data_IF_595790090033
#
_entry.id   IF_595790090033
#
_cell.length_a   1.000
_cell.length_b   1.000
_cell.length_c   1.000
_cell.angle_alpha   90.00
_cell.angle_beta   90.00
_cell.angle_gamma   90.00
#
_symmetry.space_group_name_H-M   'P 1'
#
loop_
_entity.id
_entity.type
_entity.pdbx_description
1 polymer ?
#
# COMPACT_ATOMS: atom_id res chain seq x y z
N UNK A 1 -3.42 -0.90 -21.27
CA UNK A 1 -2.79 -1.18 -19.73
C UNK A 1 -4.30 -2.20 -19.45
N UNK A 2 -3.41 -3.33 -19.07
CA UNK A 2 -4.30 -3.92 -18.31
C UNK A 2 -5.29 -3.39 -16.92
N UNK A 3 -6.51 -3.77 -16.02
CA UNK A 3 -6.84 -3.63 -15.04
C UNK A 3 -7.10 -4.55 -14.11
N UNK A 4 -6.12 -3.72 -13.19
CA UNK A 4 -5.83 -4.64 -11.90
C UNK A 4 -6.56 -4.51 -10.73
N UNK A 5 -6.74 -3.50 -10.83
CA UNK A 5 -8.30 -3.44 -9.73
C UNK A 5 -10.08 -3.07 -10.30
N UNK A 6 -10.56 -4.09 -10.10
CA UNK A 6 -12.49 -3.68 -10.85
C UNK A 6 -13.21 -3.73 -9.95
N UNK A 7 -13.68 -2.65 -8.93
CA UNK A 7 -15.14 -2.66 -8.59
C UNK A 7 -16.34 -2.11 -8.79
N UNK A 8 -17.39 -2.80 -9.17
CA UNK A 8 -18.68 -2.35 -9.19
C UNK A 8 -19.68 -2.35 -8.30
N UNK A 9 -20.20 -1.57 -7.96
CA UNK A 9 -21.07 -1.67 -7.11
C UNK A 9 -21.01 -2.53 -5.21
N UNK A 10 -19.92 -2.25 -5.36
CA UNK A 10 -19.40 -2.99 -3.92
C UNK A 10 -19.76 -2.29 -2.46
N UNK A 11 -20.37 -2.35 -1.63
CA UNK A 11 -20.88 -2.12 -0.02
C UNK A 11 -19.48 -2.56 0.14
N UNK A 12 -18.95 -1.83 1.67
CA UNK A 12 -18.01 -1.81 2.64
C UNK A 12 -18.55 -1.79 3.78
N UNK A 13 -18.73 -2.47 4.62
CA UNK A 13 -18.58 -2.34 6.11
C UNK A 13 -17.53 -2.62 7.13
N UNK A 14 -18.35 -1.72 8.29
CA UNK A 14 -16.85 -2.41 9.26
C UNK A 14 -17.93 -2.39 10.63
N UNK A 15 -17.58 -3.09 11.38
CA UNK A 15 -18.19 -3.22 12.81
C UNK A 15 -19.61 -3.41 12.38
N UNK A 16 -20.43 -3.91 11.76
CA UNK A 16 -22.07 -3.53 10.97
C UNK A 16 -22.55 -2.44 10.92
N UNK A 17 -21.57 -1.16 10.74
CA UNK A 17 -22.06 -0.51 10.23
C UNK A 17 -21.49 0.19 8.22
N UNK A 18 -22.27 0.57 7.38
CA UNK A 18 -21.70 0.85 6.15
C UNK A 18 -21.14 1.96 6.22
N UNK A 19 -19.79 1.83 5.91
CA UNK A 19 -18.74 2.97 5.39
C UNK A 19 -19.06 3.80 4.13
N UNK A 20 -18.66 2.46 2.89
CA UNK A 20 -19.12 3.01 2.24
C UNK A 20 -20.19 2.40 0.90
N UNK A 21 -20.83 2.70 0.14
CA UNK A 21 -21.92 2.43 -0.55
C UNK A 21 -21.66 2.47 -2.26
N UNK A 22 -21.92 1.83 -2.63
CA UNK A 22 -21.97 1.77 -4.48
C UNK A 22 -20.76 2.18 -5.49
N UNK A 23 -19.66 1.73 -4.13
CA UNK A 23 -18.76 1.75 -4.58
C UNK A 23 -18.37 1.00 -5.73
N UNK A 24 -18.02 1.80 -7.01
CA UNK A 24 -17.27 1.89 -8.52
C UNK A 24 -15.98 2.33 -9.01
N UNK A 25 -15.13 1.67 -9.17
CA UNK A 25 -13.66 2.11 -10.19
C UNK A 25 -13.23 1.13 -10.55
N UNK A 26 -12.36 1.70 -11.19
CA UNK A 26 -10.80 0.37 -12.02
C UNK A 26 -10.04 1.29 -11.72
N UNK A 27 -8.60 0.11 -11.50
CA UNK A 27 -7.21 0.62 -11.40
C UNK A 27 -6.59 0.23 -12.31
N UNK A 28 -5.91 0.82 -13.46
CA UNK A 28 -4.74 0.43 -14.20
C UNK A 28 -3.79 0.04 -13.76
N UNK A 29 -2.44 -1.24 -14.74
CA UNK A 29 -1.67 -1.12 -14.14
C UNK A 29 -0.43 -0.57 -14.59
N UNK A 30 0.32 0.00 -13.97
CA UNK A 30 1.36 1.66 -13.67
C UNK A 30 0.73 2.82 -13.43
N UNK A 31 -0.36 2.72 -12.92
CA UNK A 31 -1.47 3.66 -12.38
C UNK A 31 -0.65 4.31 -11.03
N UNK A 32 -0.71 5.51 -11.09
CA UNK A 32 -0.51 6.24 -9.58
C UNK A 32 -2.27 7.21 -9.33
N UNK A 33 -2.26 6.29 -8.20
CA UNK A 33 -4.12 7.47 -8.19
C UNK A 33 -4.22 7.67 -6.38
N UNK A 34 -4.46 8.73 -6.47
CA UNK A 34 -5.14 9.35 -4.96
C UNK A 34 -6.29 8.66 -4.67
N UNK A 35 -6.43 8.37 -3.21
CA UNK A 35 -7.52 8.08 -1.94
C UNK A 35 -7.91 9.58 -1.63
N UNK A 36 -8.68 10.74 -1.53
CA UNK A 36 -8.65 11.79 -0.74
C UNK A 36 -10.18 11.49 0.43
N UNK A 37 -10.16 12.19 0.92
CA UNK A 37 -11.16 12.09 2.17
C UNK A 37 -10.60 12.66 3.34
N UNK A 38 -12.05 12.98 4.27
CA UNK A 38 -11.61 13.52 5.82
C UNK A 38 -11.36 12.18 6.40
N UNK A 39 -10.34 12.29 7.25
CA UNK A 39 -10.61 11.17 8.55
C UNK A 39 -11.74 10.52 9.01
N UNK A 40 -11.63 9.07 8.65
CA UNK A 40 -12.77 8.27 9.22
C UNK A 40 -13.96 8.46 7.86
N UNK A 41 -13.55 8.87 6.58
CA UNK A 41 -14.67 9.00 5.35
C UNK A 41 -14.39 7.30 4.45
N UNK A 42 -13.52 6.45 5.25
CA UNK A 42 -13.58 5.38 4.57
C UNK A 42 -12.81 4.69 3.55
N UNK A 43 -11.54 5.53 3.43
CA UNK A 43 -10.54 5.55 2.43
C UNK A 43 -9.58 4.40 3.14
N UNK A 44 -9.14 3.96 4.47
CA UNK A 44 -8.41 3.01 4.54
C UNK A 44 -9.40 1.51 4.90
N UNK A 45 -10.86 1.43 4.89
CA UNK A 45 -11.41 0.66 5.05
C UNK A 45 -11.58 -0.16 3.49
N UNK A 46 -11.96 0.68 2.38
CA UNK A 46 -11.68 0.20 1.49
C UNK A 46 -10.39 -0.09 0.76
N UNK A 47 -9.31 0.47 1.27
CA UNK A 47 -8.24 0.17 1.17
C UNK A 47 -8.11 -1.50 1.77
N UNK A 48 -8.37 -1.65 3.04
CA UNK A 48 -8.44 -3.24 3.68
C UNK A 48 -8.98 -4.47 3.05
N UNK A 49 -10.41 -3.98 2.27
CA UNK A 49 -11.21 -4.61 1.28
C UNK A 49 -10.15 -5.42 0.11
N UNK A 50 -8.72 -4.21 -0.31
CA UNK A 50 -7.93 -5.08 -1.09
C UNK A 50 -7.41 -6.18 -1.11
N UNK A 51 -6.68 -6.41 -0.18
CA UNK A 51 -5.72 -7.48 0.37
C UNK A 51 -6.87 -8.39 1.66
N UNK A 52 -7.92 -8.15 1.80
CA UNK A 52 -8.89 -8.98 2.06
C UNK A 52 -8.52 -9.12 4.09
N UNK A 53 -8.25 -8.02 4.47
CA UNK A 53 -8.42 -8.15 5.88
C UNK A 53 -10.13 -7.37 6.44
N UNK A 54 -10.59 -7.04 5.53
CA UNK A 54 -12.15 -6.11 5.38
C UNK A 54 -13.06 -7.24 4.90
N UNK A 55 -13.63 -8.02 5.10
CA UNK A 55 -14.50 -8.57 3.92
C UNK A 55 -15.82 -7.42 3.19
N UNK A 56 -15.81 -7.67 2.06
CA UNK A 56 -17.04 -7.54 1.05
C UNK A 56 -18.40 -8.33 1.07
N UNK A 57 -19.28 -7.59 2.12
CA UNK A 57 -20.49 -8.02 2.25
C UNK A 57 -21.43 -8.01 1.06
N UNK A 58 -21.08 -7.18 -0.03
CA UNK A 58 -21.71 -6.95 -1.21
C UNK A 58 -21.25 -6.59 -2.15
N UNK A 59 -22.34 -6.63 -3.47
CA UNK A 59 -21.61 -6.07 -4.99
C UNK A 59 -21.65 -6.84 -6.09
N UNK A 60 -21.23 -6.16 -7.11
CA UNK A 60 -21.43 -6.80 -8.63
C UNK A 60 -20.25 -7.60 -8.93
N UNK A 61 -18.83 -6.77 -8.64
CA UNK A 61 -17.90 -7.48 -8.88
C UNK A 61 -16.85 -6.39 -8.07
N UNK A 62 -16.08 -7.39 -7.79
CA UNK A 62 -14.95 -7.43 -6.40
C UNK A 62 -13.61 -7.87 -7.03
N UNK A 63 -12.63 -7.74 -8.47
CA UNK A 63 -11.43 -7.79 -8.48
C UNK A 63 -10.52 -7.33 -8.13
N UNK A 64 -9.24 -8.04 -7.60
CA UNK A 64 -8.26 -7.32 -7.78
C UNK A 64 -6.99 -8.19 -7.68
N UNK A 65 -6.01 -7.91 -9.01
CA UNK A 65 -4.83 -8.63 -9.56
C UNK A 65 -5.70 -9.62 -9.61
N UNK A 66 -6.92 -10.30 -10.58
CA UNK A 66 -7.57 -11.42 -10.89
C UNK A 66 -8.12 -12.33 -9.71
N UNK A 67 -8.20 -11.90 -8.52
CA UNK A 67 -8.82 -12.54 -7.08
C UNK A 67 -10.33 -11.65 -7.30
N UNK A 68 -11.45 -12.67 -7.28
CA UNK A 68 -12.39 -12.21 -6.86
C UNK A 68 -13.13 -12.10 -5.13
N UNK A 69 -13.04 -11.36 -4.91
CA UNK A 69 -12.96 -11.18 -3.66
C UNK A 69 -14.65 -10.85 -2.92
N UNK A 70 -15.36 -11.38 -3.33
CA UNK A 70 -16.75 -11.37 -3.27
C UNK A 70 -16.76 -13.12 -2.99
N UNK A 71 -16.21 -13.74 -3.64
CA UNK A 71 -15.82 -15.56 -3.33
C UNK A 71 -14.41 -15.74 -2.59
N UNK A 72 -13.67 -15.10 -2.17
CA UNK A 72 -12.30 -15.68 -2.10
C UNK A 72 -11.97 -16.18 -0.87
N UNK A 73 -11.57 -17.71 -1.62
CA UNK A 73 -11.33 -18.92 -0.02
C UNK A 73 -10.12 -17.99 0.51
N UNK A 74 -10.44 -18.59 2.36
CA UNK A 74 -9.35 -17.91 3.11
C UNK A 74 -7.69 -18.78 2.66
N UNK A 75 -7.95 -19.69 1.60
CA UNK A 75 -6.34 -20.58 1.44
C UNK A 75 -5.88 -19.59 0.19
N UNK A 76 -6.51 -18.70 -0.23
CA UNK A 76 -6.23 -17.87 -1.24
C UNK A 76 -5.35 -16.44 -0.80
N UNK A 77 -6.01 -15.91 0.14
CA UNK A 77 -5.54 -14.82 0.86
C UNK A 77 -3.55 -14.34 0.90
N UNK A 78 -3.14 -15.44 1.63
CA UNK A 78 -2.04 -15.35 1.33
C UNK A 78 -1.01 -15.28 -0.08
N UNK A 79 -1.61 -15.21 -1.29
CA UNK A 79 -1.23 -15.38 -2.80
C UNK A 79 -1.49 -14.46 -3.33
N UNK A 80 -2.86 -13.21 -2.83
CA UNK A 80 -3.37 -12.16 -2.96
C UNK A 80 -2.54 -11.21 -1.77
N UNK A 81 -2.31 -11.30 -0.94
CA UNK A 81 -1.41 -10.27 -0.48
C UNK A 81 0.18 -10.49 -0.37
N UNK A 82 1.24 -11.66 -1.25
CA UNK A 82 2.09 -10.98 -1.55
C UNK A 82 2.12 -10.50 -2.98
N UNK A 83 1.06 -10.56 -3.87
CA UNK A 83 1.06 -9.63 -4.92
C UNK A 83 0.54 -7.97 -4.55
N UNK A 84 0.76 -7.84 -3.17
CA UNK A 84 0.36 -6.63 -2.37
C UNK A 84 1.48 -5.92 -1.23
N UNK A 85 1.93 -5.18 -2.03
CA UNK A 85 3.06 -4.15 -1.43
C UNK A 85 1.74 -3.01 0.00
N UNK A 86 2.14 -2.80 1.37
CA UNK A 86 1.41 -2.36 2.04
C UNK A 86 2.39 -1.38 2.65
N UNK A 87 2.06 -0.42 2.63
CA UNK A 87 2.59 0.67 3.37
C UNK A 87 1.82 1.63 4.19
N UNK A 88 1.76 1.33 5.55
CA UNK A 88 1.20 1.48 6.74
C UNK A 88 1.60 3.22 7.14
N UNK A 89 0.57 3.77 7.97
CA UNK A 89 0.69 5.28 8.43
C UNK A 89 1.76 5.05 9.76
N UNK A 90 1.83 4.18 10.67
CA UNK A 90 2.34 4.14 11.73
C UNK A 90 3.73 2.85 11.91
N UNK A 91 4.33 2.80 10.67
CA UNK A 91 5.19 2.26 10.42
C UNK A 91 5.16 0.93 10.26
N UNK A 92 4.91 0.44 11.64
CA UNK A 92 5.17 -1.40 11.75
C UNK A 92 6.12 -1.88 11.76
N UNK A 93 7.34 -1.25 11.86
CA UNK A 93 8.87 -2.33 11.86
C UNK A 93 8.67 -3.32 13.63
N UNK A 94 9.33 -3.82 13.28
CA UNK A 94 9.68 -4.94 14.57
C UNK A 94 11.07 -3.93 15.01
N UNK A 95 10.21 -3.56 16.14
CA UNK A 95 10.97 -2.69 17.47
C UNK A 95 13.03 -3.43 17.75
N UNK A 96 12.88 -5.12 18.03
CA UNK A 96 13.49 -5.83 17.92
C UNK A 96 14.49 -6.49 17.58
N UNK A 97 14.50 -6.19 16.19
CA UNK A 97 15.27 -6.51 14.89
C UNK A 97 15.73 -5.25 14.25
N UNK A 98 16.93 -5.30 13.49
CA UNK A 98 17.52 -4.32 12.78
C UNK A 98 16.69 -4.66 11.13
N UNK A 99 17.06 -3.06 10.55
CA UNK A 99 16.41 -3.11 9.44
C UNK A 99 16.66 -4.32 8.64
N UNK A 100 17.47 -4.82 8.19
CA UNK A 100 17.74 -6.02 7.03
C UNK A 100 17.21 -7.03 7.94
N UNK A 101 16.69 -7.66 9.08
CA UNK A 101 16.17 -8.37 9.98
C UNK A 101 14.40 -8.28 9.41
N UNK A 102 13.54 -7.01 9.53
CA UNK A 102 13.16 -6.85 9.65
C UNK A 102 12.46 -7.44 7.85
N UNK A 103 12.63 -7.04 6.87
CA UNK A 103 12.89 -7.43 5.74
C UNK A 103 13.32 -8.58 5.14
N UNK A 104 14.31 -9.35 5.73
CA UNK A 104 14.13 -11.02 5.73
C UNK A 104 13.35 -11.75 6.37
N UNK A 105 12.42 -11.01 7.60
CA UNK A 105 11.63 -11.76 8.26
C UNK A 105 10.18 -11.83 6.89
N UNK A 106 10.22 -11.15 6.22
CA UNK A 106 9.14 -10.76 5.31
C UNK A 106 9.30 -11.87 4.30
N UNK A 107 10.53 -11.82 3.56
CA UNK A 107 11.00 -12.83 2.82
C UNK A 107 10.75 -14.22 2.97
N UNK A 108 10.83 -14.42 4.25
CA UNK A 108 11.28 -15.77 4.97
C UNK A 108 9.97 -16.52 4.93
N UNK A 109 8.99 -15.42 5.32
CA UNK A 109 7.49 -15.81 5.70
C UNK A 109 6.43 -15.69 4.64
N UNK A 110 6.84 -15.64 3.50
CA UNK A 110 6.37 -15.58 1.92
C UNK A 110 7.32 -16.26 1.19
N UNK A 111 7.88 -17.24 1.33
CA UNK A 111 8.41 -18.55 1.04
C UNK A 111 9.84 -18.49 0.28
N UNK A 112 10.60 -17.16 0.45
CA UNK A 112 12.31 -17.48 0.02
C UNK A 112 13.30 -18.23 1.22
N UNK A 113 13.40 -19.05 0.46
CA UNK A 113 14.63 -20.01 1.03
C UNK A 113 16.13 -19.78 0.39
N UNK A 114 16.73 -19.41 -0.19
CA UNK A 114 17.84 -19.33 -0.20
C UNK A 114 18.25 -17.92 0.40
N UNK A 115 19.31 -17.97 0.76
CA UNK A 115 20.30 -17.06 1.80
C UNK A 115 20.47 -15.66 0.44
N UNK A 116 21.04 -16.06 -0.71
CA UNK A 116 21.69 -15.52 -1.44
C UNK A 116 20.60 -14.52 -1.95
N UNK A 117 19.07 -15.06 -2.64
CA UNK A 117 18.30 -14.15 -2.99
C UNK A 117 17.97 -13.23 -2.40
N UNK A 118 17.83 -13.70 -0.86
CA UNK A 118 16.94 -12.65 0.39
C UNK A 118 18.51 -11.36 0.31
N UNK A 119 19.70 -11.59 0.68
CA UNK A 119 20.57 -10.77 0.79
C UNK A 119 20.01 -9.49 -0.69
N UNK A 120 20.38 -9.87 -2.25
CA UNK A 120 20.81 -9.04 -3.25
C UNK A 120 19.06 -8.71 -3.32
N UNK A 121 17.66 -9.40 -2.96
CA UNK A 121 16.37 -8.81 -2.97
C UNK A 121 16.52 -7.49 -1.75
N UNK A 122 17.20 -7.70 -0.60
CA UNK A 122 17.31 -6.84 0.51
C UNK A 122 17.77 -5.73 -0.16
N UNK A 123 19.40 -5.48 -0.69
CA UNK A 123 20.07 -4.49 -1.02
C UNK A 123 19.15 -3.93 -2.25
N UNK A 124 18.62 -4.69 -2.87
CA UNK A 124 18.09 -4.43 -4.38
C UNK A 124 16.88 -2.92 -3.93
N UNK A 125 15.74 -3.29 -2.77
CA UNK A 125 15.09 -2.78 -2.30
C UNK A 125 15.83 -1.56 -1.28
N UNK A 126 16.41 -1.95 -0.24
CA UNK A 126 17.49 -0.65 0.30
C UNK A 126 17.94 0.62 -0.42
N UNK A 127 18.24 -0.07 -1.76
CA UNK A 127 18.93 0.80 -3.12
C UNK A 127 17.92 1.74 -2.99
N UNK A 128 17.00 0.87 -3.94
CA UNK A 128 15.75 1.77 -3.99
C UNK A 128 15.09 2.65 -3.50
N UNK A 129 15.13 2.28 -2.23
CA UNK A 129 14.79 3.84 -1.60
C UNK A 129 15.67 4.57 -0.20
N UNK A 130 17.02 4.47 -1.30
CA UNK A 130 18.32 4.99 -0.51
C UNK A 130 18.62 4.82 1.15
N UNK A 131 18.51 3.41 1.26
CA UNK A 131 18.86 3.09 2.54
C UNK A 131 19.66 2.10 2.34
N UNK A 132 20.49 1.53 1.43
CA UNK A 132 21.68 0.52 1.88
C UNK A 132 22.52 0.64 2.47
N UNK A 133 23.02 2.10 3.03
CA UNK A 133 23.81 2.20 4.21
C UNK A 133 23.73 1.93 5.85
N UNK A 134 22.14 1.93 5.55
CA UNK A 134 21.46 2.03 6.97
C UNK A 134 20.40 0.63 7.48
N UNK A 135 21.12 -0.52 6.60
CA UNK A 135 20.49 -1.96 6.93
C UNK A 135 21.17 -2.70 8.25
N UNK A 136 21.66 -2.36 8.65
CA UNK A 136 22.06 -2.61 10.28
C UNK A 136 21.88 -1.48 11.43
N UNK A 137 21.24 -1.25 11.32
CA UNK A 137 20.72 -0.25 12.09
C UNK A 137 19.08 -0.71 12.63
N UNK A 138 18.75 -0.40 14.22
CA UNK A 138 17.50 -0.72 14.84
C UNK A 138 16.36 0.69 14.19
N UNK A 139 15.13 0.04 14.62
CA UNK A 139 14.12 1.10 13.88
C UNK A 139 14.02 2.45 14.54
N UNK A 140 14.37 2.61 15.81
CA UNK A 140 14.64 3.73 16.75
C UNK A 140 16.41 4.68 16.72
N UNK A 141 17.01 3.58 15.88
CA UNK A 141 17.84 4.60 15.45
C UNK A 141 17.89 5.79 14.27
N UNK A 142 16.57 5.35 13.37
CA UNK A 142 16.43 6.19 12.15
C UNK A 142 15.27 6.75 12.98
N UNK A 143 15.32 8.24 11.52
CA UNK A 143 14.86 9.21 11.79
C UNK A 143 13.21 8.46 11.01
N UNK A 144 11.40 9.66 11.37
CA UNK A 144 10.76 9.16 10.84
C UNK A 144 10.06 9.12 9.56
N UNK A 145 11.25 10.01 8.23
CA UNK A 145 11.52 9.29 6.50
C UNK A 145 12.55 8.54 6.55
N UNK A 146 12.73 8.18 7.41
CA UNK A 146 13.75 6.61 7.39
C UNK A 146 12.97 5.39 7.59
N UNK A 147 12.53 5.40 8.37
CA UNK A 147 11.45 4.53 9.06
C UNK A 147 10.42 4.18 7.79
N UNK A 148 9.59 5.23 7.32
CA UNK A 148 8.94 5.04 6.26
C UNK A 148 9.38 4.94 4.72
N UNK A 149 10.67 5.26 4.61
CA UNK A 149 11.85 4.40 3.29
C UNK A 149 11.71 2.82 3.49
N UNK A 150 11.95 2.33 5.05
CA UNK A 150 12.20 1.21 4.94
C UNK A 150 11.00 0.24 4.89
N UNK A 151 9.87 1.02 5.46
CA UNK A 151 8.27 0.72 5.24
C UNK A 151 8.09 -0.05 3.55
N UNK A 152 8.94 1.47 2.81
CA UNK A 152 8.48 1.65 1.50
C UNK A 152 9.15 0.04 0.75
N UNK A 153 10.56 -0.11 1.26
CA UNK A 153 11.44 -1.13 1.14
C UNK A 153 10.62 -2.41 1.40
N UNK A 154 10.12 -2.45 2.57
CA UNK A 154 9.31 -3.38 2.96
C UNK A 154 8.23 -4.03 1.96
N UNK A 155 7.46 -3.17 1.41
CA UNK A 155 6.18 -3.38 0.72
C UNK A 155 6.87 -3.73 -0.49
N UNK A 156 8.28 -3.25 -1.17
CA UNK A 156 8.68 -3.61 -2.59
C UNK A 156 9.38 -4.99 -2.52
N UNK A 157 9.39 -5.70 -1.59
CA UNK A 157 10.24 -7.21 -0.98
C UNK A 157 10.03 -7.91 -2.35
N UNK A 158 8.42 -8.56 -2.60
CA UNK A 158 7.69 -9.45 -3.35
C UNK A 158 7.44 -9.28 -4.58
N UNK A 159 8.17 -8.22 -5.28
CA UNK A 159 7.85 -7.39 -6.63
C UNK A 159 6.05 -7.11 -6.97
N UNK A 160 5.55 -6.35 -5.96
CA UNK A 160 4.24 -5.78 -5.76
C UNK A 160 3.60 -5.94 -7.36
N UNK A 161 2.45 -6.37 -7.75
CA UNK A 161 1.71 -5.17 -8.52
C UNK A 161 0.76 -4.61 -8.19
N UNK A 162 0.55 -4.09 -7.06
CA UNK A 162 -0.15 -2.88 -6.66
C UNK A 162 0.79 -2.61 -5.28
N UNK A 163 0.79 -1.59 -4.95
CA UNK A 163 1.29 -0.98 -3.30
C UNK A 163 0.15 0.20 -3.46
N UNK A 164 -0.47 -0.04 -1.76
CA UNK A 164 -1.25 0.58 -1.33
C UNK A 164 -0.72 1.38 -0.06
N UNK A 165 -0.48 2.34 0.01
CA UNK A 165 -0.42 3.02 0.75
C UNK A 165 -1.24 3.97 1.65
N UNK A 166 -1.48 3.55 3.12
CA UNK A 166 -2.36 4.88 3.53
C UNK A 166 -1.75 5.10 4.59
N UNK A 167 -1.80 6.90 4.17
CA UNK A 167 -1.48 7.96 4.94
C UNK A 167 0.31 7.95 5.07
N UNK A 168 0.85 7.66 4.05
CA UNK A 168 2.48 7.55 4.47
C UNK A 168 3.29 8.54 4.55
N UNK A 169 2.64 10.08 4.94
CA UNK A 169 3.12 10.82 5.38
C UNK A 169 2.67 11.24 6.57
N UNK A 170 1.51 10.81 7.52
CA UNK A 170 1.23 11.59 8.46
C UNK A 170 0.85 11.80 10.00
N UNK A 171 2.05 11.22 9.65
CA UNK A 171 3.07 11.50 10.93
C UNK A 171 5.28 12.40 10.59
N UNK A 172 4.76 12.28 9.60
CA UNK A 172 6.15 13.25 8.72
C UNK A 172 5.88 14.52 8.82
N UNK A 173 7.46 14.97 8.86
CA UNK A 173 7.21 16.84 8.53
C UNK A 173 6.43 17.03 7.38
N UNK A 174 6.63 17.97 6.72
CA UNK A 174 5.90 18.73 5.56
C UNK A 174 7.07 18.39 4.61
N UNK A 175 8.28 18.59 4.62
CA UNK A 175 9.72 18.47 3.50
C UNK A 175 9.69 16.87 3.43
N UNK A 176 9.63 16.12 4.47
CA UNK A 176 10.04 14.33 4.69
C UNK A 176 9.33 14.20 3.91
N UNK A 177 7.79 14.32 4.24
CA UNK A 177 6.56 13.66 3.83
C UNK A 177 6.58 14.26 1.52
N UNK A 178 7.13 15.42 1.63
CA UNK A 178 7.40 15.51 0.38
C UNK A 178 8.37 14.84 -0.60
N UNK A 179 9.45 14.04 0.53
CA UNK A 179 10.13 13.34 -0.64
C UNK A 179 9.73 11.95 -0.46
N UNK A 180 8.84 11.49 0.28
CA UNK A 180 7.86 10.43 0.39
C UNK A 180 7.29 10.29 -0.61
N UNK A 181 6.59 11.53 -1.20
CA UNK A 181 5.57 11.18 -2.21
C UNK A 181 6.35 11.38 -3.71
N UNK A 182 7.35 12.46 -3.61
CA UNK A 182 8.26 12.26 -4.43
C UNK A 182 9.06 10.71 -5.19
N UNK A 183 9.46 9.45 -3.79
CA UNK A 183 9.52 8.75 -4.37
C UNK A 183 8.74 7.82 -4.51
N UNK A 184 7.56 8.04 -3.83
CA UNK A 184 5.93 6.93 -4.52
C UNK A 184 5.84 7.31 -6.06
N UNK A 185 6.15 8.19 -6.31
CA UNK A 185 5.87 8.70 -7.83
C UNK A 185 6.75 8.36 -8.92
N UNK A 186 8.39 8.10 -8.08
CA UNK A 186 9.58 7.56 -8.93
C UNK A 186 9.04 6.59 -9.37
N UNK A 187 8.25 5.61 -8.29
CA UNK A 187 8.33 4.00 -8.35
C UNK A 187 7.47 3.45 -9.12
N UNK A 188 6.44 4.71 -9.01
CA UNK A 188 5.04 4.51 -10.26
C UNK A 188 5.25 4.81 -11.60
N UNK A 189 6.35 5.55 -11.98
CA UNK A 189 7.17 6.03 -13.10
C UNK A 189 8.34 4.88 -13.47
N UNK A 190 8.64 4.00 -12.30
CA UNK A 190 9.19 3.00 -12.96
C UNK A 190 8.71 1.30 -13.18
N UNK A 191 6.67 1.44 -13.53
CA UNK A 191 6.03 0.48 -13.68
C UNK A 191 5.07 0.14 -12.41
N UNK A 192 5.45 0.74 -10.91
CA UNK A 192 4.46 0.63 -9.93
C UNK A 192 2.98 1.07 -10.20
N UNK A 193 2.36 -0.09 -9.87
CA UNK A 193 0.86 0.53 -9.41
C UNK A 193 0.63 0.89 -8.09
N UNK A 194 0.28 2.19 -8.01
CA UNK A 194 0.01 2.96 -6.40
C UNK A 194 -1.41 3.28 -6.12
N UNK A 195 -1.76 2.88 -4.85
CA UNK A 195 -3.25 3.63 -5.03
C UNK A 195 -2.40 4.23 -3.11
N UNK A 196 -2.60 5.35 -3.39
CA UNK A 196 -2.17 6.59 -1.97
C UNK A 196 -3.48 6.85 -1.49
N UNK A 197 -3.55 6.83 0.15
CA UNK A 197 -4.84 7.44 0.60
C UNK A 197 -4.16 8.36 1.37
N UNK A 198 -4.79 9.86 1.33
CA UNK A 198 -4.23 10.66 1.82
C UNK A 198 -4.90 11.74 2.23
N UNK A 199 -4.92 12.54 3.54
CA UNK A 199 -6.30 13.68 3.60
C UNK A 199 -5.72 15.16 3.21
N UNK A 200 -4.05 14.70 2.56
CA UNK A 200 -3.12 16.26 2.75
C UNK A 200 -3.14 16.47 0.83
N UNK A 201 -4.10 17.48 0.87
CA UNK A 201 -4.47 17.99 -0.76
C UNK A 201 -3.84 18.70 -1.53
N UNK A 202 -3.08 19.10 -0.47
CA UNK A 202 -1.48 20.11 -0.89
C UNK A 202 -0.67 19.26 -1.50
N UNK A 203 -0.33 18.20 -1.17
CA UNK A 203 0.50 17.09 -1.69
C UNK A 203 -0.25 16.37 -3.51
N UNK A 204 -1.40 16.27 -3.10
CA UNK A 204 -2.09 16.15 -4.17
C UNK A 204 -2.21 17.23 -5.38
N UNK A 205 -1.87 18.38 -5.19
CA UNK A 205 -1.66 19.75 -6.01
C UNK A 205 -0.23 19.34 -6.62
N UNK A 206 0.62 19.42 -5.33
CA UNK A 206 1.81 19.46 -6.06
C UNK A 206 2.64 18.46 -7.03
N UNK A 207 1.74 16.96 -6.76
CA UNK A 207 1.86 16.07 -7.19
C UNK A 207 0.74 15.51 -8.20
N UNK A 208 0.06 16.09 -9.18
CA UNK A 208 -0.71 15.45 -10.07
C UNK A 208 -0.87 14.28 -10.65
N UNK A 209 -1.99 13.43 -10.30
CA UNK A 209 -2.62 12.20 -10.66
C UNK A 209 -3.80 12.21 -10.49
N UNK A 210 -4.63 10.88 -11.06
CA UNK A 210 -5.72 10.68 -10.85
C UNK A 210 -6.27 10.87 -9.25
N UNK A 211 -7.69 11.21 -9.01
CA UNK A 211 -7.92 11.57 -7.68
C UNK A 211 -9.39 10.78 -7.65
N UNK A 212 -9.67 9.52 -6.84
CA UNK A 212 -10.47 9.18 -6.01
C UNK A 212 -10.83 9.72 -5.18
N UNK A 213 -12.24 10.40 -4.77
CA UNK A 213 -12.44 11.03 -3.61
C UNK A 213 -14.11 10.06 -2.68
N UNK A 214 -13.33 10.25 -1.52
CA UNK A 214 -14.48 9.39 -0.24
C UNK A 214 -15.08 10.24 0.33
N UNK A 215 -16.66 10.93 -0.14
CA UNK A 215 -17.28 11.65 0.56
C UNK A 215 -18.76 10.73 0.90
N UNK A 216 -19.76 11.34 2.18
CA UNK A 216 -20.75 10.96 2.12
C UNK A 216 -21.03 9.34 1.97
N UNK A 217 -20.25 8.88 2.29
CA UNK A 217 -20.13 7.44 2.07
C UNK A 217 -20.02 7.07 0.41
N UNK A 218 -19.96 7.44 0.18
CA UNK A 218 -20.00 7.16 -1.74
C UNK A 218 -18.18 7.59 -2.14
N UNK A 219 -17.93 6.91 -3.22
CA UNK A 219 -16.97 6.76 -3.57
C UNK A 219 -17.02 8.03 -5.52
N UNK A 220 -16.21 8.73 -6.00
CA UNK A 220 -16.10 9.48 -6.85
C UNK A 220 -14.87 9.96 -7.97
N UNK A 221 -14.64 9.52 -8.58
CA UNK A 221 -13.75 10.10 -9.56
C UNK A 221 -13.53 11.38 -10.37
#
# INVERSE_FOLDING_TARGET
MSVIVDYRNVEIERAEKTVLKNVSFTLSEGEFCYLVGRVGSGKSSLMKTMYADVAIPSGEKADVLGFDLLNLKKRRIPYLRRKIGIVFQDFQLLQDRSVNENLRFVLRATGWSQRQDIEDRIEEVLTAVGMANKSYKMPHELSGGEQQRVVIARALLNKPALILADEPTGHLDPETGYQIVTLLHTLAHDGHSILMATHNLQLVDDFPARVLRCADKNLSD
#
